data_IF_554281492751
#
_entry.id   IF_554281492751
#
_cell.length_a   1.000
_cell.length_b   1.000
_cell.length_c   1.000
_cell.angle_alpha   90.00
_cell.angle_beta   90.00
_cell.angle_gamma   90.00
#
_symmetry.space_group_name_H-M   'P 1'
#
loop_
_entity.id
_entity.type
_entity.pdbx_description
1 polymer ?
#
# COMPACT_ATOMS: atom_id res chain seq x y z
N UNK A 1 -8.43 -22.75 -22.39
CA UNK A 1 -7.06 -21.74 -22.94
C UNK A 1 -7.67 -20.42 -21.75
N UNK A 2 -8.37 -20.92 -21.09
CA UNK A 2 -8.72 -19.74 -19.98
C UNK A 2 -8.05 -20.80 -18.46
N UNK A 3 -7.86 -21.54 -18.04
CA UNK A 3 -7.41 -22.32 -17.00
C UNK A 3 -5.68 -21.90 -16.42
N UNK A 4 -5.12 -21.09 -16.84
CA UNK A 4 -3.76 -20.35 -15.91
C UNK A 4 -4.18 -18.86 -16.22
N UNK A 5 -5.27 -18.39 -15.20
CA UNK A 5 -5.36 -16.43 -15.35
C UNK A 5 -4.80 -16.21 -14.24
N UNK A 6 -3.84 -16.76 -13.40
CA UNK A 6 -3.56 -16.24 -11.74
C UNK A 6 -4.93 -16.29 -10.97
N UNK A 7 -4.48 -15.73 -9.57
CA UNK A 7 -5.21 -15.29 -8.48
C UNK A 7 -6.02 -13.86 -8.93
N UNK A 8 -6.89 -13.33 -8.56
CA UNK A 8 -7.52 -12.13 -8.47
C UNK A 8 -8.12 -12.13 -6.99
N UNK A 9 -7.89 -10.76 -6.53
CA UNK A 9 -7.91 -10.26 -4.84
C UNK A 9 -9.56 -10.28 -4.95
N UNK A 10 -10.92 -9.97 -5.90
CA UNK A 10 -11.91 -10.00 -5.42
C UNK A 10 -12.49 -12.00 -5.14
N UNK A 11 -11.86 -12.65 -5.72
CA UNK A 11 -12.14 -14.16 -5.26
C UNK A 11 -11.83 -14.45 -3.91
N UNK A 12 -10.50 -14.11 -3.71
CA UNK A 12 -10.02 -14.31 -2.05
C UNK A 12 -10.87 -13.71 -1.18
N UNK A 13 -11.62 -12.53 -1.26
CA UNK A 13 -12.07 -11.81 -0.56
C UNK A 13 -13.54 -12.75 -0.32
N UNK A 14 -14.07 -12.95 -2.15
CA UNK A 14 -15.62 -13.77 -1.86
C UNK A 14 -15.18 -15.21 -1.17
N UNK A 15 -14.14 -15.76 -1.05
CA UNK A 15 -14.52 -16.93 -0.20
C UNK A 15 -14.31 -17.03 0.75
N UNK A 16 -13.55 -15.55 1.75
CA UNK A 16 -13.58 -15.25 3.12
C UNK A 16 -14.90 -15.56 3.61
N UNK A 17 -15.40 -14.52 3.07
CA UNK A 17 -17.01 -14.29 2.94
C UNK A 17 -18.02 -15.57 3.00
N UNK A 18 -17.51 -15.92 2.69
CA UNK A 18 -18.17 -17.76 2.09
C UNK A 18 -17.98 -18.46 3.38
N UNK A 19 -16.68 -18.53 4.00
CA UNK A 19 -16.59 -19.26 4.92
C UNK A 19 -16.86 -18.55 6.19
N UNK A 20 -17.29 -17.29 6.46
CA UNK A 20 -17.30 -16.99 7.00
C UNK A 20 -18.85 -16.76 8.05
N UNK A 21 -20.05 -16.69 6.35
CA UNK A 21 -21.37 -17.36 6.80
C UNK A 21 -21.43 -18.23 7.26
N UNK A 22 -20.54 -19.57 6.97
CA UNK A 22 -20.55 -20.81 7.29
C UNK A 22 -20.20 -20.99 8.74
N UNK A 23 -19.93 -20.05 9.49
CA UNK A 23 -19.44 -20.10 10.77
C UNK A 23 -17.58 -20.67 10.71
N UNK A 24 -17.12 -21.08 9.43
CA UNK A 24 -15.71 -21.63 9.55
C UNK A 24 -14.75 -20.33 9.76
N UNK A 25 -14.67 -19.68 11.08
CA UNK A 25 -13.55 -19.08 11.47
C UNK A 25 -11.66 -19.10 10.32
N UNK A 26 -11.74 -20.32 11.11
CA UNK A 26 -10.15 -20.83 10.08
C UNK A 26 -9.81 -20.74 8.87
N UNK A 27 -10.83 -21.04 8.17
CA UNK A 27 -10.71 -20.93 6.73
C UNK A 27 -10.95 -20.06 6.17
N UNK A 28 -11.95 -18.53 6.52
CA UNK A 28 -11.87 -17.29 6.38
C UNK A 28 -10.62 -16.77 6.72
N UNK A 29 -10.10 -16.70 7.97
CA UNK A 29 -8.91 -15.82 8.06
C UNK A 29 -7.66 -16.62 7.37
N UNK A 30 -7.71 -18.45 6.92
CA UNK A 30 -6.52 -19.15 6.04
C UNK A 30 -6.66 -17.83 4.34
N UNK A 31 -7.74 -18.36 4.24
CA UNK A 31 -8.30 -17.54 2.63
C UNK A 31 -7.84 -15.22 2.67
N UNK A 32 -8.48 -14.62 3.88
CA UNK A 32 -7.79 -13.10 4.07
C UNK A 32 -6.34 -13.26 3.63
N UNK A 33 -5.72 -14.28 4.30
CA UNK A 33 -3.81 -13.99 4.66
C UNK A 33 -3.18 -14.70 3.42
N UNK A 34 -3.87 -15.24 2.73
CA UNK A 34 -3.91 -15.71 1.24
C UNK A 34 -4.14 -14.95 0.36
N UNK A 35 -5.28 -14.10 0.59
CA UNK A 35 -5.31 -12.45 -0.43
C UNK A 35 -3.77 -11.90 -0.15
N UNK A 36 -3.36 -11.81 0.83
CA UNK A 36 -2.47 -10.31 1.12
C UNK A 36 -1.12 -10.97 0.03
N UNK A 37 -0.74 -12.33 0.72
CA UNK A 37 0.42 -12.96 -0.01
C UNK A 37 0.36 -13.29 -1.37
N UNK A 38 -1.14 -13.65 -1.89
CA UNK A 38 -0.91 -13.81 -3.66
C UNK A 38 -0.54 -12.49 -4.31
N UNK A 39 -0.61 -11.26 -3.82
CA UNK A 39 -0.34 -9.70 -4.42
C UNK A 39 0.87 -9.25 -3.90
N UNK A 40 2.00 -9.88 -4.15
CA UNK A 40 3.41 -8.58 -3.22
C UNK A 40 3.27 -7.52 -3.70
N UNK A 41 3.66 -6.27 -2.82
CA UNK A 41 3.90 -4.87 -3.26
C UNK A 41 2.55 -4.22 -3.29
N UNK A 42 1.28 -4.98 -2.92
CA UNK A 42 -0.43 -4.60 -2.55
C UNK A 42 -0.97 -4.21 -1.64
N UNK A 43 -1.19 -3.30 -0.67
CA UNK A 43 -1.73 -3.30 0.39
C UNK A 43 -3.16 -3.93 0.99
N UNK A 44 -4.29 -3.99 -0.46
CA UNK A 44 -5.45 -4.58 -0.31
C UNK A 44 -6.07 -5.57 0.58
N UNK A 45 -5.15 -6.93 0.35
CA UNK A 45 -5.36 -8.36 0.81
C UNK A 45 -4.94 -8.16 2.46
N UNK A 46 -3.91 -6.97 2.66
CA UNK A 46 -3.28 -6.91 3.87
C UNK A 46 -4.61 -6.26 5.12
N UNK A 47 -5.33 -5.00 4.36
CA UNK A 47 -5.92 -4.08 5.09
C UNK A 47 -7.17 -5.27 5.08
N UNK A 48 -7.75 -5.74 4.34
CA UNK A 48 -8.89 -6.79 4.59
C UNK A 48 -8.84 -8.00 5.40
N UNK A 49 -7.13 -8.53 5.56
CA UNK A 49 -7.26 -9.40 6.98
C UNK A 49 -7.31 -8.77 7.78
N UNK A 50 -6.69 -7.60 7.85
CA UNK A 50 -6.55 -6.69 9.45
C UNK A 50 -8.34 -6.23 9.81
N UNK A 51 -9.36 -5.87 8.92
CA UNK A 51 -9.98 -6.15 9.38
C UNK A 51 -10.86 -7.20 9.60
N UNK A 52 -10.83 -8.04 9.03
CA UNK A 52 -11.26 -9.93 9.51
C UNK A 52 -10.63 -10.26 11.22
N UNK A 53 -9.16 -9.71 11.27
CA UNK A 53 -8.78 -10.20 12.51
C UNK A 53 -9.18 -9.20 13.54
N UNK A 54 -9.91 -7.91 13.65
CA UNK A 54 -10.50 -6.86 14.55
C UNK A 54 -11.90 -7.39 14.54
N UNK A 55 -12.45 -7.90 13.42
CA UNK A 55 -13.65 -8.24 13.72
C UNK A 55 -14.06 -10.09 14.56
N UNK A 56 -12.96 -10.67 14.63
CA UNK A 56 -12.65 -11.68 15.23
C UNK A 56 -12.46 -11.63 16.74
N UNK A 57 -12.33 -10.41 17.09
CA UNK A 57 -11.18 -9.85 18.17
C UNK A 57 -9.67 -10.08 18.39
N UNK A 58 -9.09 -10.67 17.23
CA UNK A 58 -7.57 -10.67 17.17
C UNK A 58 -7.07 -9.50 17.19
N UNK A 59 -7.06 -8.63 17.91
CA UNK A 59 -6.30 -7.13 17.82
C UNK A 59 -4.77 -6.89 17.65
N UNK A 60 -4.09 -8.01 18.68
CA UNK A 60 -2.90 -7.53 18.57
C UNK A 60 -2.72 -7.93 17.07
N UNK A 61 -2.79 -9.20 16.28
CA UNK A 61 -2.51 -9.57 14.87
C UNK A 61 -3.39 -8.89 14.28
N UNK A 62 -4.49 -7.71 14.02
CA UNK A 62 -5.12 -7.42 13.25
C UNK A 62 -4.11 -5.62 13.43
N UNK A 63 -3.90 -4.91 14.25
CA UNK A 63 -2.62 -4.18 14.34
C UNK A 63 -1.49 -4.32 13.44
N UNK A 64 -0.73 -6.00 13.65
CA UNK A 64 0.20 -5.93 12.90
C UNK A 64 0.51 -5.88 11.65
N UNK A 65 -0.97 -6.74 10.94
CA UNK A 65 -1.59 -6.53 9.63
C UNK A 65 -1.59 -5.24 9.13
N UNK A 66 -2.26 -4.40 9.56
CA UNK A 66 -2.55 -2.94 9.52
C UNK A 66 -1.35 -2.27 9.35
N UNK A 67 0.07 -2.24 10.43
CA UNK A 67 0.93 -1.66 9.83
C UNK A 67 1.71 -2.00 8.53
N UNK A 68 1.79 -3.43 8.48
CA UNK A 68 2.44 -4.13 7.28
C UNK A 68 1.53 -3.37 6.14
N UNK A 69 0.43 -3.57 5.84
CA UNK A 69 -0.46 -3.12 4.91
C UNK A 69 -0.10 -1.03 5.28
N UNK A 70 0.06 -0.62 6.14
CA UNK A 70 0.28 0.96 5.92
C UNK A 70 2.07 1.22 5.46
N UNK A 71 2.96 0.16 5.55
CA UNK A 71 3.94 0.23 4.77
C UNK A 71 4.16 -0.51 3.03
N UNK A 72 2.92 -0.44 2.44
CA UNK A 72 2.98 -0.84 1.02
C UNK A 72 2.07 0.51 0.46
N UNK A 73 2.57 0.64 -0.58
CA UNK A 73 1.91 1.78 -1.43
C UNK A 73 0.17 2.23 -0.69
N UNK A 74 0.40 3.12 -0.67
CA UNK A 74 -0.85 4.03 0.07
C UNK A 74 -1.93 3.55 -1.53
N UNK A 75 -1.85 3.80 -2.14
CA UNK A 75 -2.51 4.08 -3.30
C UNK A 75 -2.89 2.40 -3.66
N UNK A 76 -2.73 1.78 -3.03
CA UNK A 76 -3.04 -0.02 -3.43
C UNK A 76 -4.29 -0.36 -1.56
N UNK A 77 -4.14 0.44 -1.08
CA UNK A 77 -4.61 0.38 0.11
C UNK A 77 -6.55 -0.31 -0.15
N UNK A 78 -7.16 0.37 -1.18
CA UNK A 78 -8.50 0.26 -1.39
C UNK A 78 -9.56 0.25 -0.24
N UNK A 79 -9.14 0.70 0.97
CA UNK A 79 -10.04 0.97 1.94
C UNK A 79 -9.36 2.26 2.46
N UNK A 80 -10.55 2.96 3.61
CA UNK A 80 -10.28 4.58 4.57
C UNK A 80 -8.46 3.97 5.11
N UNK A 81 -7.77 5.24 4.73
CA UNK A 81 -6.47 4.99 5.95
C UNK A 81 -6.88 5.52 6.86
N UNK A 82 -7.79 6.59 6.98
CA UNK A 82 -7.96 6.35 8.69
C UNK A 82 -8.36 5.65 9.53
N UNK A 83 -8.97 4.40 9.07
CA UNK A 83 -9.22 3.33 9.44
C UNK A 83 -8.21 2.35 9.52
N UNK A 84 -7.80 2.53 9.02
CA UNK A 84 -6.43 1.47 8.40
C UNK A 84 -5.09 1.80 9.33
N UNK A 85 -4.94 3.45 9.71
CA UNK A 85 -4.15 3.81 10.95
C UNK A 85 -4.95 3.67 12.60
N UNK A 86 -5.79 3.85 12.37
CA UNK A 86 -6.53 3.55 13.86
C UNK A 86 -6.20 2.15 14.17
N UNK A 87 -6.54 0.97 13.21
CA UNK A 87 -6.31 -0.21 13.30
C UNK A 87 -4.90 -0.45 13.86
N UNK A 88 -3.90 -0.29 13.22
CA UNK A 88 -2.55 0.36 13.28
C UNK A 88 -2.06 0.85 14.45
N UNK A 89 -2.55 1.60 15.14
CA UNK A 89 -2.67 2.08 16.72
C UNK A 89 -1.90 3.64 16.23
N UNK A 90 -2.59 4.38 15.38
CA UNK A 90 -2.53 6.05 15.25
C UNK A 90 -3.21 6.47 15.41
N UNK A 91 -3.00 7.76 16.53
CA UNK A 91 -4.26 8.36 16.52
C UNK A 91 -4.57 9.14 16.24
N UNK A 92 -4.07 9.65 15.06
CA UNK A 92 -4.66 10.82 14.53
C UNK A 92 -3.91 10.58 12.71
N UNK A 93 -4.76 10.91 12.00
CA UNK A 93 -4.39 10.88 10.65
C UNK A 93 -3.82 11.97 10.00
N UNK A 94 -3.22 12.77 10.71
CA UNK A 94 -2.55 13.97 10.47
C UNK A 94 -1.03 13.47 10.56
N UNK A 95 -0.97 11.95 11.54
CA UNK A 95 0.45 11.54 12.19
C UNK A 95 0.93 11.22 11.13
N UNK A 96 -0.03 10.28 10.03
CA UNK A 96 0.08 9.78 8.93
C UNK A 96 0.60 10.44 7.70
N UNK A 97 -0.41 11.30 7.81
CA UNK A 97 0.12 12.61 6.43
C UNK A 97 2.04 13.26 6.69
N UNK A 98 1.63 13.74 8.35
CA UNK A 98 3.36 14.11 8.26
C UNK A 98 4.16 13.12 8.06
N UNK A 99 4.07 11.55 8.71
CA UNK A 99 5.06 10.61 8.34
C UNK A 99 5.60 10.70 6.87
N UNK A 100 4.49 10.44 6.06
CA UNK A 100 4.70 10.34 4.44
C UNK A 100 5.08 11.22 3.83
N UNK A 101 4.64 12.72 4.07
CA UNK A 101 5.53 14.15 3.47
C UNK A 101 6.93 14.28 4.21
N UNK A 102 7.17 13.80 5.06
CA UNK A 102 8.57 13.59 5.58
C UNK A 102 9.26 12.47 4.37
N UNK A 103 8.98 11.77 4.78
CA UNK A 103 9.10 10.85 3.26
C UNK A 103 9.57 10.95 1.73
N UNK A 104 8.41 11.67 1.27
CA UNK A 104 8.83 12.32 0.45
C UNK A 104 10.13 13.52 -0.09
N UNK A 105 9.71 14.51 0.95
CA UNK A 105 10.83 15.47 1.06
C UNK A 105 12.37 15.22 1.45
N UNK A 106 12.16 13.75 1.60
CA UNK A 106 13.66 13.13 2.46
C UNK A 106 14.50 12.70 1.33
N UNK A 107 15.51 13.76 0.77
CA UNK A 107 17.03 13.60 -0.67
C UNK A 107 17.02 12.30 -0.13
N UNK A 108 17.59 11.53 0.94
CA UNK A 108 18.34 10.35 1.60
C UNK A 108 19.92 10.32 0.75
N UNK A 109 20.47 11.53 1.42
CA UNK A 109 21.34 11.76 0.99
C UNK A 109 22.72 10.36 2.10
N UNK A 110 22.30 10.08 2.87
CA UNK A 110 23.07 8.77 3.54
C UNK A 110 22.79 7.54 2.96
N UNK A 111 21.59 7.30 2.30
CA UNK A 111 21.80 5.90 1.57
C UNK A 111 22.55 6.05 0.28
N UNK A 112 23.09 7.39 -0.46
CA UNK A 112 23.24 7.34 -1.38
C UNK A 112 25.33 7.34 -1.14
N UNK A 113 25.65 8.05 0.29
CA UNK A 113 26.62 7.54 0.90
C UNK A 113 26.93 6.14 0.85
N UNK A 114 26.09 5.18 1.27
CA UNK A 114 26.03 4.13 1.98
C UNK A 114 25.97 3.05 0.54
N UNK A 115 25.66 3.68 -0.40
CA UNK A 115 26.35 3.20 -2.14
C UNK A 115 25.27 2.50 -2.44
N UNK A 116 23.43 3.59 -2.76
CA UNK A 116 22.76 3.21 -3.36
C UNK A 116 22.41 3.69 -4.33
N UNK A 117 22.10 3.54 -5.86
CA UNK A 117 22.27 4.14 -6.41
C UNK A 117 20.93 5.61 -6.39
N UNK A 118 21.66 6.28 -7.51
CA UNK A 118 20.72 8.04 -7.44
C UNK A 118 19.25 7.63 -8.53
N UNK A 119 19.62 6.74 -8.90
CA UNK A 119 18.41 6.41 -9.87
C UNK A 119 16.99 5.75 -9.29
N UNK A 120 17.37 4.61 -8.08
CA UNK A 120 17.05 3.94 -7.08
C UNK A 120 16.38 5.03 -6.29
N UNK A 121 16.98 5.99 -5.49
CA UNK A 121 16.69 7.11 -4.41
C UNK A 121 15.53 8.10 -5.71
N UNK A 122 15.74 8.36 -6.62
CA UNK A 122 14.85 9.11 -7.35
C UNK A 122 13.28 8.35 -7.29
N UNK A 123 13.63 6.93 -7.69
CA UNK A 123 12.00 5.76 -7.44
C UNK A 123 11.76 6.18 -6.62
N UNK A 124 12.39 5.37 -5.70
CA UNK A 124 12.11 5.75 -3.94
C UNK A 124 10.60 7.13 -3.57
N UNK A 125 11.74 8.43 -4.47
CA UNK A 125 11.27 9.43 -4.12
C UNK A 125 9.92 9.43 -4.69
N UNK A 126 9.87 8.99 -5.99
CA UNK A 126 8.77 9.22 -6.81
C UNK A 126 7.76 8.48 -6.05
N UNK A 127 7.67 7.18 -5.59
CA UNK A 127 6.58 6.64 -4.41
C UNK A 127 6.36 7.00 -3.10
N UNK A 128 7.22 8.00 -2.57
CA UNK A 128 6.65 8.14 -1.53
C UNK A 128 5.92 9.32 -1.67
N UNK A 129 6.15 10.02 -2.92
CA UNK A 129 5.48 11.62 -3.43
C UNK A 129 3.74 11.13 -3.50
N UNK A 130 3.53 9.86 -4.41
CA UNK A 130 2.49 9.17 -4.45
C UNK A 130 1.79 8.61 -3.07
N UNK A 131 2.67 8.42 -2.36
CA UNK A 131 1.78 8.21 -1.25
C UNK A 131 1.41 9.17 -0.31
N UNK A 132 1.99 9.96 -0.27
CA UNK A 132 1.84 11.23 0.60
C UNK A 132 0.68 12.29 -0.48
N UNK A 133 0.73 11.93 -1.19
CA UNK A 133 -0.28 12.51 -2.40
C UNK A 133 -1.77 11.55 -2.16
N UNK A 134 -1.72 10.42 -2.15
CA UNK A 134 -2.75 9.53 -1.61
C UNK A 134 -2.90 9.55 0.17
N UNK A 135 -2.18 9.80 0.80
CA UNK A 135 -2.02 10.38 2.36
C UNK A 135 -2.77 11.81 2.46
N UNK A 136 -2.76 12.84 1.86
CA UNK A 136 -3.26 14.22 1.59
C UNK A 136 -4.43 14.65 1.38
N UNK A 137 -4.94 13.08 0.16
CA UNK A 137 -6.21 13.79 -0.43
C UNK A 137 -5.95 14.85 -1.79
N UNK A 138 -4.77 14.62 -2.15
CA UNK A 138 -4.35 15.38 -3.53
C UNK A 138 -4.64 14.65 -4.76
N UNK A 139 -4.75 15.61 -5.51
CA UNK A 139 -5.08 15.23 -7.24
C UNK A 139 -3.56 15.05 -7.40
N UNK A 140 -3.89 13.37 -8.60
CA UNK A 140 -2.48 13.30 -9.24
C UNK A 140 -1.77 14.27 -10.06
N UNK A 141 -2.77 15.09 -11.01
CA UNK A 141 -2.94 16.25 -11.43
C UNK A 141 -1.60 17.43 -10.96
N UNK A 142 -1.61 17.82 -9.44
CA UNK A 142 -1.01 18.50 -9.13
C UNK A 142 0.28 17.98 -8.56
N UNK A 143 0.60 16.66 -8.90
CA UNK A 143 2.28 16.26 -8.36
C UNK A 143 3.00 15.40 -9.64
N UNK A 144 2.28 15.54 -11.15
CA UNK A 144 2.63 14.94 -12.46
C UNK A 144 3.93 15.43 -12.84
N UNK A 145 4.08 16.64 -12.93
CA UNK A 145 5.44 17.49 -13.53
C UNK A 145 6.44 16.71 -12.54
N UNK A 146 6.21 16.71 -11.02
CA UNK A 146 7.19 16.38 -10.26
C UNK A 146 7.40 15.35 -10.47
N UNK A 147 6.20 13.93 -10.53
CA UNK A 147 7.12 12.61 -10.71
C UNK A 147 7.31 12.35 -11.67
N UNK A 148 6.97 12.95 -13.02
CA UNK A 148 8.02 12.72 -14.25
C UNK A 148 9.40 13.59 -14.40
N UNK A 149 9.21 14.07 -13.83
CA UNK A 149 11.01 14.86 -13.34
C UNK A 149 12.03 13.57 -12.56
N UNK A 150 10.76 13.29 -11.70
CA UNK A 150 11.48 12.29 -10.62
C UNK A 150 11.64 10.55 -11.64
N UNK A 151 10.34 10.04 -12.07
CA UNK A 151 10.65 8.89 -13.37
C UNK A 151 11.94 9.35 -14.23
N UNK A 152 12.32 10.03 -14.85
CA UNK A 152 13.47 10.59 -15.72
C UNK A 152 14.27 10.71 -14.95
N UNK A 153 14.82 10.64 -14.03
CA UNK A 153 15.97 10.57 -13.24
C UNK A 153 16.49 9.56 -12.52
N UNK A 154 15.01 8.52 -11.95
CA UNK A 154 15.07 7.35 -12.62
C UNK A 154 15.37 6.69 -13.62
N UNK A 155 15.34 6.95 -14.46
CA UNK A 155 15.67 5.80 -15.83
C UNK A 155 14.44 5.38 -16.42
N UNK A 156 13.50 5.54 -16.24
CA UNK A 156 12.15 5.34 -16.52
C UNK A 156 11.25 6.33 -17.23
N UNK A 157 12.14 6.09 -18.22
CA UNK A 157 11.61 7.43 -19.31
C UNK A 157 10.25 7.67 -20.08
N UNK A 158 10.14 6.27 -20.05
CA UNK A 158 8.82 5.43 -21.12
C UNK A 158 7.00 6.48 -19.90
N UNK A 159 7.74 6.13 -18.89
CA UNK A 159 6.79 6.63 -17.30
C UNK A 159 7.08 8.30 -17.20
N UNK A 160 7.60 9.03 -17.06
CA UNK A 160 8.18 10.42 -17.10
C UNK A 160 7.13 10.96 -18.72
N UNK A 161 7.68 10.47 -19.94
CA UNK A 161 6.59 11.05 -20.96
C UNK A 161 5.12 10.80 -21.05
N UNK A 162 4.66 9.71 -20.18
CA UNK A 162 3.58 9.43 -20.15
C UNK A 162 2.77 10.47 -19.67
N UNK A 163 3.18 10.84 -18.15
CA UNK A 163 2.34 11.71 -17.32
C UNK A 163 2.81 13.13 -17.99
N UNK A 164 3.93 13.62 -19.12
CA UNK A 164 3.74 14.72 -19.73
C UNK A 164 2.74 15.07 -20.63
N UNK A 165 2.46 13.83 -21.51
CA UNK A 165 1.51 13.68 -22.19
C UNK A 165 -0.03 14.61 -22.27
#
# INVERSE_FOLDING_TARGET
>A
IILKVGPFPDIYEGLTRFHEIKGDTQSALVCAERSGVAFPGWARGHCFHSRLLQRFNRNSEARDAARYALQLPLWTLGDSLKEMGQIAGYQDETSLQKIFKRLAEDERENEIKDGKPKEQVALDRAAYLMDYTCAAGGSWDEIKDELAALYSEGMVTDSASFLKA
#
